data_IF_697882333695
#
_entry.id   IF_697882333695
#
_cell.length_a   1.000
_cell.length_b   1.000
_cell.length_c   1.000
_cell.angle_alpha   90.00
_cell.angle_beta   90.00
_cell.angle_gamma   90.00
#
_symmetry.space_group_name_H-M   'P 1'
#
loop_
_entity.id
_entity.type
_entity.pdbx_description
1 polymer ?
#
# COMPACT_ATOMS: atom_id res chain seq x y z
N UNK A 1 -10.70 -19.25 22.04
CA UNK A 1 -12.10 -18.26 21.98
C UNK A 1 -12.06 -18.74 20.40
N UNK A 2 -13.69 -19.04 20.12
CA UNK A 2 -13.89 -18.97 18.72
C UNK A 2 -13.67 -17.58 18.03
N UNK A 3 -13.73 -17.72 16.41
CA UNK A 3 -14.18 -16.29 15.74
C UNK A 3 -15.03 -15.25 16.61
N UNK A 4 -16.43 -15.40 16.94
CA UNK A 4 -17.39 -14.88 17.08
C UNK A 4 -17.04 -14.06 18.46
N UNK A 5 -16.80 -14.91 19.40
CA UNK A 5 -16.27 -14.79 21.12
C UNK A 5 -15.00 -13.34 21.06
N UNK A 6 -13.93 -13.93 20.15
CA UNK A 6 -12.99 -12.73 19.87
C UNK A 6 -13.13 -11.44 19.27
N UNK A 7 -14.60 -11.41 18.38
CA UNK A 7 -15.09 -10.03 18.29
C UNK A 7 -15.80 -9.43 18.63
N UNK A 8 -16.54 -9.96 19.67
CA UNK A 8 -17.72 -9.53 20.72
C UNK A 8 -16.84 -9.15 22.03
N UNK A 9 -15.42 -9.64 22.33
CA UNK A 9 -14.79 -8.93 23.18
C UNK A 9 -13.71 -8.00 23.26
N UNK A 10 -13.60 -7.34 22.14
CA UNK A 10 -13.03 -6.20 22.22
C UNK A 10 -11.72 -6.21 22.87
N UNK A 11 -11.37 -5.07 24.12
CA UNK A 11 -10.32 -5.48 24.62
C UNK A 11 -10.21 -6.34 25.38
N UNK A 12 -9.15 -7.21 25.21
CA UNK A 12 -9.33 -8.61 26.18
C UNK A 12 -9.40 -8.20 28.00
N UNK A 13 -9.81 -8.43 28.60
CA UNK A 13 -10.16 -7.96 30.32
C UNK A 13 -8.63 -9.05 30.88
N UNK A 14 -7.97 -9.51 30.49
CA UNK A 14 -6.67 -10.72 30.52
C UNK A 14 -5.75 -10.20 29.50
N UNK A 15 -4.70 -9.91 29.14
CA UNK A 15 -3.62 -9.53 28.04
C UNK A 15 -3.63 -10.93 27.37
N UNK A 16 -3.41 -11.34 26.42
CA UNK A 16 -3.39 -13.07 25.22
C UNK A 16 -1.25 -12.60 25.61
N UNK A 17 -1.26 -13.75 25.46
CA UNK A 17 0.70 -13.84 25.50
C UNK A 17 0.88 -12.77 24.06
N UNK A 18 2.10 -12.17 23.98
CA UNK A 18 2.64 -11.64 22.97
C UNK A 18 2.81 -12.35 21.89
N UNK A 19 2.61 -11.70 20.78
CA UNK A 19 2.66 -12.75 19.58
C UNK A 19 3.99 -12.56 18.74
N UNK A 20 4.23 -13.69 18.23
CA UNK A 20 5.83 -13.89 17.78
C UNK A 20 6.40 -13.21 16.42
N UNK A 21 7.31 -12.38 15.93
CA UNK A 21 7.11 -11.84 14.76
C UNK A 21 7.42 -12.67 13.52
N UNK A 22 6.88 -12.78 12.86
CA UNK A 22 6.71 -13.64 11.62
C UNK A 22 7.52 -12.90 10.37
N UNK A 23 8.85 -13.20 10.65
CA UNK A 23 9.90 -13.04 8.93
C UNK A 23 9.22 -13.63 7.65
N UNK A 24 8.17 -14.56 7.93
CA UNK A 24 7.64 -14.90 6.53
C UNK A 24 6.57 -14.00 6.03
N UNK A 25 6.17 -13.01 6.51
CA UNK A 25 5.34 -11.87 6.26
C UNK A 25 6.53 -10.59 5.69
N UNK A 26 5.96 -9.53 4.83
CA UNK A 26 6.44 -8.56 4.39
C UNK A 26 6.12 -8.21 5.28
N UNK A 27 7.00 -7.24 6.11
CA UNK A 27 6.77 -6.16 7.17
C UNK A 27 6.85 -4.73 6.71
N UNK A 28 6.53 -3.62 7.69
CA UNK A 28 6.31 -2.55 7.01
C UNK A 28 7.62 -2.16 7.71
N UNK A 29 8.45 -0.78 6.90
CA UNK A 29 9.47 -0.58 6.98
C UNK A 29 9.82 0.47 8.79
N UNK A 30 11.10 -0.14 9.17
CA UNK A 30 11.26 1.42 9.85
C UNK A 30 10.66 2.51 10.22
N UNK A 31 9.71 3.29 10.42
CA UNK A 31 9.43 4.84 10.63
C UNK A 31 10.79 5.51 11.21
N UNK A 32 10.25 6.61 11.09
CA UNK A 32 11.34 8.34 11.10
C UNK A 32 11.09 8.11 12.53
N UNK A 33 12.02 8.34 13.72
CA UNK A 33 12.29 8.38 14.35
C UNK A 33 11.52 10.07 14.60
N UNK A 34 10.80 10.67 15.19
CA UNK A 34 10.63 12.06 14.73
C UNK A 34 10.02 12.85 15.86
N UNK A 35 10.04 11.86 16.92
CA UNK A 35 9.02 12.28 18.02
C UNK A 35 10.48 12.69 19.20
N UNK A 36 10.55 13.89 19.95
CA UNK A 36 11.29 14.28 20.51
C UNK A 36 10.61 13.39 22.15
N UNK A 37 11.51 13.69 23.60
CA UNK A 37 10.98 12.70 24.50
C UNK A 37 9.90 13.22 25.18
N UNK A 38 9.59 14.37 25.37
CA UNK A 38 8.22 14.69 25.95
C UNK A 38 6.83 13.81 25.19
N UNK A 39 6.85 13.76 24.02
CA UNK A 39 6.16 13.34 22.89
C UNK A 39 6.39 11.54 22.66
N UNK A 40 7.38 11.30 23.25
CA UNK A 40 7.56 9.64 23.27
C UNK A 40 6.82 9.32 24.57
N UNK A 41 6.97 10.01 25.50
CA UNK A 41 5.94 9.80 26.44
C UNK A 41 4.47 10.11 26.36
N UNK A 42 4.38 11.44 25.60
CA UNK A 42 2.61 11.86 25.16
C UNK A 42 2.00 10.30 24.25
N UNK A 43 2.89 9.61 23.37
CA UNK A 43 2.93 8.60 22.78
C UNK A 43 2.15 6.84 23.50
N UNK A 44 3.29 7.27 24.33
CA UNK A 44 3.03 6.07 25.02
C UNK A 44 1.97 6.23 25.99
N UNK A 45 1.39 7.30 26.67
CA UNK A 45 0.44 7.62 27.24
C UNK A 45 -0.90 7.45 26.31
N UNK A 46 -0.85 7.81 25.01
CA UNK A 46 -1.84 8.16 24.44
C UNK A 46 -2.31 6.25 23.72
N UNK A 47 -1.16 6.14 23.92
CA UNK A 47 -1.15 4.08 23.74
C UNK A 47 -1.77 3.23 24.75
N UNK A 48 -1.79 3.35 26.05
CA UNK A 48 -2.20 3.50 26.99
C UNK A 48 -3.79 3.50 27.56
N UNK A 49 -4.24 4.45 26.83
CA UNK A 49 -5.36 4.82 26.73
C UNK A 49 -6.78 3.82 26.87
N UNK A 50 -6.23 3.12 26.11
CA UNK A 50 -7.33 1.77 25.55
C UNK A 50 -7.74 0.63 26.66
N UNK A 51 -6.58 0.80 27.52
CA UNK A 51 -6.03 -0.43 28.13
C UNK A 51 -6.89 0.01 29.89
N UNK A 52 -7.51 -0.47 30.61
CA UNK A 52 -7.20 -0.46 32.27
C UNK A 52 -5.83 -0.35 32.83
N UNK A 53 -5.50 0.53 33.60
CA UNK A 53 -4.69 0.80 34.62
C UNK A 53 -3.84 -0.30 34.74
N UNK A 54 -4.57 -1.51 35.44
CA UNK A 54 -3.81 -3.15 35.82
C UNK A 54 -3.17 -3.35 35.02
N UNK A 55 -3.42 -3.21 33.48
CA UNK A 55 -2.56 -3.64 32.08
C UNK A 55 -1.11 -2.99 32.26
N UNK A 56 -1.36 -1.62 32.61
CA UNK A 56 -0.19 -0.75 31.97
C UNK A 56 1.35 -1.04 32.12
N UNK A 57 1.51 -1.53 33.57
CA UNK A 57 3.16 -1.70 34.30
C UNK A 57 3.23 -3.25 33.17
N UNK A 58 2.64 -3.73 32.27
CA UNK A 58 2.96 -5.12 31.60
C UNK A 58 3.16 -4.18 29.93
N UNK A 59 2.52 -3.72 29.26
CA UNK A 59 2.02 -2.84 28.30
C UNK A 59 2.86 -1.54 28.25
N UNK A 60 3.57 -0.67 28.90
CA UNK A 60 4.10 0.07 28.68
C UNK A 60 5.56 -0.41 28.44
N UNK A 61 6.88 -1.25 29.03
CA UNK A 61 7.68 -1.35 27.94
C UNK A 61 7.48 -2.01 27.03
N UNK A 62 6.90 -3.08 26.66
CA UNK A 62 6.07 -3.43 24.81
C UNK A 62 6.10 -2.36 24.36
N UNK A 63 5.24 -1.10 24.64
CA UNK A 63 5.00 -0.22 23.74
C UNK A 63 6.02 0.87 23.82
N UNK A 64 7.17 1.03 24.48
CA UNK A 64 8.27 1.30 24.38
C UNK A 64 8.96 0.99 22.84
N UNK A 65 8.94 -0.53 23.40
CA UNK A 65 9.71 -1.12 22.69
C UNK A 65 9.89 -1.35 21.12
N UNK A 66 8.26 -1.46 21.13
CA UNK A 66 7.77 -1.20 19.80
C UNK A 66 8.17 0.15 19.26
N UNK A 67 7.63 0.82 19.94
CA UNK A 67 8.37 2.84 19.25
C UNK A 67 9.56 3.09 19.11
N UNK A 68 10.46 2.44 19.71
CA UNK A 68 11.88 2.51 19.17
C UNK A 68 12.20 1.32 18.45
N UNK A 69 11.69 0.68 18.28
CA UNK A 69 11.89 -0.92 17.00
C UNK A 69 11.58 -0.32 16.16
N UNK A 70 9.97 -0.31 15.82
CA UNK A 70 9.17 0.65 14.31
C UNK A 70 9.06 2.10 14.48
N UNK A 71 9.38 2.86 15.17
CA UNK A 71 9.19 4.26 15.22
C UNK A 71 7.45 4.24 15.35
N UNK A 72 6.85 3.02 15.37
CA UNK A 72 5.41 3.07 15.93
C UNK A 72 4.89 1.91 16.82
N UNK A 73 4.08 2.06 18.03
CA UNK A 73 3.33 1.10 18.67
C UNK A 73 1.74 0.52 17.79
N UNK A 74 2.02 -0.34 17.61
CA UNK A 74 1.07 -1.56 16.43
C UNK A 74 0.33 -2.14 18.06
N UNK A 75 0.63 -2.55 19.12
CA UNK A 75 -0.29 -3.35 19.88
C UNK A 75 -0.21 -4.75 18.94
N UNK A 76 1.45 -5.31 18.93
CA UNK A 76 1.14 -6.47 18.13
C UNK A 76 0.33 -7.62 18.96
N UNK A 77 0.67 -7.94 20.15
CA UNK A 77 -0.32 -8.52 21.75
C UNK A 77 -1.80 -8.72 20.67
N UNK A 78 -2.58 -7.86 20.20
CA UNK A 78 -3.62 -7.44 20.29
C UNK A 78 -4.10 -7.85 18.99
N UNK A 79 -3.27 -8.49 17.96
CA UNK A 79 -3.84 -9.12 16.81
C UNK A 79 -4.50 -10.36 17.24
N UNK A 80 -5.50 -10.43 16.75
CA UNK A 80 -6.26 -11.64 16.89
C UNK A 80 -5.84 -13.09 15.91
N UNK A 81 -6.38 -14.46 17.26
CA UNK A 81 -5.90 -15.82 16.57
C UNK A 81 -6.32 -16.38 14.93
N UNK A 82 -7.63 -15.98 14.74
CA UNK A 82 -8.17 -16.20 13.53
C UNK A 82 -7.47 -16.02 12.19
N UNK A 83 -7.81 -16.60 11.47
CA UNK A 83 -7.66 -16.33 9.45
C UNK A 83 -8.14 -15.24 9.69
N UNK A 84 -7.20 -14.25 8.79
CA UNK A 84 -8.09 -12.89 8.47
C UNK A 84 -8.62 -12.97 7.37
N UNK A 85 -9.29 -13.07 7.04
CA UNK A 85 -10.25 -12.77 5.62
C UNK A 85 -11.58 -12.48 5.22
N UNK A 86 -12.04 -12.20 4.29
CA UNK A 86 -13.69 -11.79 4.37
C UNK A 86 -14.49 -12.62 4.40
N UNK A 87 -14.75 -12.86 5.16
CA UNK A 87 -15.96 -14.55 5.58
C UNK A 87 -17.62 -14.24 4.68
N UNK A 88 -18.10 -15.10 5.02
CA UNK A 88 -19.80 -14.91 4.76
C UNK A 88 -19.86 -14.42 5.88
N UNK A 89 -20.97 -13.43 5.42
CA UNK A 89 -21.84 -12.21 6.06
C UNK A 89 -22.38 -12.57 7.65
N UNK A 90 -23.09 -14.20 7.48
CA UNK A 90 -23.87 -14.61 8.49
C UNK A 90 -22.80 -15.42 9.41
N UNK A 91 -21.44 -15.20 9.53
CA UNK A 91 -20.49 -15.75 10.04
C UNK A 91 -20.01 -14.37 11.80
N UNK A 92 -20.78 -13.41 10.93
CA UNK A 92 -20.29 -12.17 11.89
C UNK A 92 -21.06 -12.12 12.92
N UNK A 93 -20.83 -11.80 14.38
CA UNK A 93 -21.60 -11.88 15.31
C UNK A 93 -22.19 -10.65 15.06
N UNK A 94 -22.83 -9.94 14.36
CA UNK A 94 -23.35 -8.00 14.15
C UNK A 94 -24.90 -8.96 14.63
N UNK A 95 -25.11 -7.38 15.16
CA UNK A 95 -27.39 -7.26 15.33
C UNK A 95 -27.47 -6.73 14.37
N UNK A 96 -26.86 -5.83 13.32
CA UNK A 96 -27.11 -5.29 12.15
C UNK A 96 -26.38 -5.90 10.91
N UNK A 97 -26.91 -5.93 9.81
CA UNK A 97 -26.59 -6.69 8.56
C UNK A 97 -25.53 -5.64 7.90
N UNK A 98 -25.62 -4.98 8.08
CA UNK A 98 -25.15 -3.60 7.51
C UNK A 98 -24.24 -3.71 7.96
N UNK A 99 -23.63 -3.50 9.48
CA UNK A 99 -22.24 -3.66 9.90
C UNK A 99 -21.54 -4.85 9.89
N UNK A 100 -22.15 -5.82 9.60
CA UNK A 100 -21.71 -7.72 9.71
C UNK A 100 -20.95 -7.26 7.87
N UNK A 101 -21.59 -6.45 7.19
CA UNK A 101 -21.03 -6.14 5.52
C UNK A 101 -19.51 -5.06 6.09
N UNK A 102 -19.79 -4.03 7.18
CA UNK A 102 -18.49 -3.41 6.95
C UNK A 102 -17.21 -4.24 7.68
N UNK A 103 -17.64 -5.52 9.00
CA UNK A 103 -16.61 -6.02 9.40
C UNK A 103 -16.13 -6.87 8.16
N UNK A 104 -16.81 -7.30 7.60
CA UNK A 104 -16.23 -8.15 6.07
C UNK A 104 -15.60 -7.40 5.25
N UNK A 105 -15.98 -6.17 5.22
CA UNK A 105 -14.66 -5.02 4.08
C UNK A 105 -13.77 -4.88 4.84
N UNK A 106 -13.62 -4.66 6.16
CA UNK A 106 -12.69 -4.42 7.39
C UNK A 106 -11.71 -5.75 7.09
N UNK A 107 -12.05 -6.86 7.06
CA UNK A 107 -10.89 -8.09 7.17
C UNK A 107 -10.68 -8.22 5.43
N UNK A 108 -11.70 -8.17 4.89
CA UNK A 108 -10.81 -8.22 3.51
C UNK A 108 -9.62 -7.24 3.27
N UNK A 109 -9.58 -5.69 3.47
CA UNK A 109 -8.22 -4.76 3.29
C UNK A 109 -7.21 -5.55 4.52
N UNK A 110 -7.48 -6.10 5.54
CA UNK A 110 -6.10 -6.78 6.31
C UNK A 110 -5.90 -8.44 6.05
N UNK A 111 -6.62 -8.90 4.87
CA UNK A 111 -6.31 -10.25 4.77
C UNK A 111 -5.14 -10.61 3.69
N UNK A 112 -4.22 -11.57 4.47
CA UNK A 112 -2.66 -11.79 4.02
C UNK A 112 -2.60 -11.81 2.12
N UNK A 113 -3.63 -12.53 1.89
CA UNK A 113 -3.82 -11.95 0.27
C UNK A 113 -4.26 -10.67 -0.54
N UNK A 114 -4.51 -9.86 0.44
CA UNK A 114 -4.95 -8.17 -0.13
C UNK A 114 -3.55 -7.66 0.27
N UNK A 115 -3.77 -7.38 1.49
CA UNK A 115 -3.12 -6.32 2.38
C UNK A 115 -1.01 -6.26 2.25
N UNK A 116 -0.65 -4.97 2.22
CA UNK A 116 1.25 -5.02 1.52
C UNK A 116 2.04 -5.64 3.20
N UNK A 117 1.42 -5.06 4.18
CA UNK A 117 1.75 -5.24 5.38
C UNK A 117 0.52 -5.72 6.48
N UNK A 118 0.09 -6.70 6.55
CA UNK A 118 -1.29 -7.05 7.20
C UNK A 118 -1.16 -6.80 8.71
N UNK A 119 0.65 -7.01 9.69
CA UNK A 119 0.54 -7.24 10.46
C UNK A 119 0.47 -5.46 11.27
N UNK A 120 1.19 -4.79 10.23
CA UNK A 120 1.30 -3.25 10.57
C UNK A 120 -0.57 -2.42 10.36
N UNK A 121 -1.46 -3.62 9.77
CA UNK A 121 -2.75 -2.75 9.65
C UNK A 121 -2.68 -1.52 7.95
N UNK A 122 -1.75 -2.33 7.19
CA UNK A 122 -1.61 -1.28 5.98
C UNK A 122 -1.77 -2.20 4.73
N UNK A 123 -2.82 -1.40 4.09
CA UNK A 123 -3.36 -2.07 2.78
C UNK A 123 -2.26 -1.83 1.91
N UNK A 124 -1.99 -1.00 1.39
CA UNK A 124 -1.07 -0.53 0.04
C UNK A 124 -0.75 1.03 0.49
N UNK A 125 0.37 1.19 -0.84
CA UNK A 125 0.66 2.80 -0.41
C UNK A 125 1.98 2.82 0.40
N UNK A 126 2.46 1.59 0.75
CA UNK A 126 3.75 1.53 2.12
C UNK A 126 3.10 2.02 3.23
N UNK A 127 2.07 3.25 3.48
CA UNK A 127 1.75 3.34 5.02
C UNK A 127 -0.18 3.71 5.11
N UNK A 128 -0.67 3.45 4.16
CA UNK A 128 -2.27 3.20 3.73
C UNK A 128 -2.45 2.57 4.36
N UNK A 129 -2.95 2.36 5.76
CA UNK A 129 -3.66 1.92 7.09
C UNK A 129 -5.30 2.02 7.39
N UNK A 130 -5.58 0.82 7.79
CA UNK A 130 -6.74 0.58 7.89
C UNK A 130 -7.13 1.05 9.48
N UNK A 131 -6.20 0.76 10.27
CA UNK A 131 -6.09 1.14 11.75
C UNK A 131 -4.55 1.76 12.00
N UNK A 132 -4.21 1.92 12.63
CA UNK A 132 -3.67 3.01 13.84
C UNK A 132 -2.15 1.43 14.25
N UNK A 133 -3.32 0.43 15.41
CA UNK A 133 -2.85 -0.45 15.97
C UNK A 133 -4.28 -1.24 15.99
N UNK A 134 -3.85 -2.10 16.75
CA UNK A 134 -4.50 -3.55 16.65
C UNK A 134 -5.65 -3.35 17.69
N UNK A 135 -5.59 -2.29 19.29
CA UNK A 135 -6.53 -2.17 19.54
C UNK A 135 -7.84 -1.44 19.23
N UNK A 136 -7.36 -0.14 18.48
CA UNK A 136 -8.27 -0.01 17.50
C UNK A 136 -9.31 -0.93 16.38
N UNK A 137 -8.77 -1.70 16.01
CA UNK A 137 -9.40 -2.68 15.24
C UNK A 137 -10.11 -3.84 16.42
N UNK A 138 -9.96 -4.15 17.47
CA UNK A 138 -10.51 -4.95 18.17
C UNK A 138 -11.99 -4.10 18.70
N UNK A 139 -11.74 -2.63 19.38
CA UNK A 139 -12.76 -1.82 19.43
C UNK A 139 -13.91 -2.32 18.37
N UNK A 140 -13.46 -1.84 17.54
CA UNK A 140 -14.14 -1.17 16.17
C UNK A 140 -15.00 -2.74 15.67
N UNK A 141 -14.22 -4.01 16.04
CA UNK A 141 -15.44 -5.18 15.06
C UNK A 141 -16.17 -5.02 16.30
N UNK A 142 -15.97 -5.15 17.74
CA UNK A 142 -16.76 -5.04 18.88
C UNK A 142 -17.83 -4.49 18.77
N UNK A 143 -17.53 -2.80 18.63
CA UNK A 143 -18.45 -1.88 18.31
C UNK A 143 -19.58 -1.82 16.78
N UNK A 144 -18.92 -2.98 16.01
CA UNK A 144 -19.75 -2.93 14.53
C UNK A 144 -20.79 -4.48 14.93
N UNK A 145 -20.47 -4.98 16.06
CA UNK A 145 -20.85 -6.28 16.42
C UNK A 145 -22.08 -6.06 16.90
N UNK A 146 -21.92 -5.35 17.86
CA UNK A 146 -23.38 -4.86 19.25
C UNK A 146 -24.06 -3.48 18.54
N UNK A 147 -23.60 -2.34 17.64
CA UNK A 147 -24.58 -1.79 17.16
C UNK A 147 -26.10 -2.27 16.57
N UNK A 148 -26.94 -1.34 16.96
CA UNK A 148 -28.02 -1.13 16.10
C UNK A 148 -28.19 -0.78 14.94
N UNK A 149 -29.37 -0.55 14.01
CA UNK A 149 -30.05 0.02 12.79
C UNK A 149 -29.85 1.83 13.37
N UNK A 150 -30.14 1.96 14.51
CA UNK A 150 -30.52 2.88 15.17
C UNK A 150 -28.72 3.78 15.91
N UNK A 151 -28.02 3.41 15.38
CA UNK A 151 -26.52 3.66 15.31
C UNK A 151 -25.68 3.89 14.53
N UNK A 152 -25.04 5.20 14.97
CA UNK A 152 -23.92 5.20 13.84
C UNK A 152 -22.20 5.25 14.59
N UNK A 153 -21.09 4.40 14.45
CA UNK A 153 -20.03 4.28 14.76
C UNK A 153 -19.20 5.34 14.34
N UNK A 154 -18.70 6.59 15.69
CA UNK A 154 -17.59 7.86 14.70
C UNK A 154 -15.90 7.09 14.42
N UNK A 155 -15.43 7.10 13.08
CA UNK A 155 -14.13 7.16 13.73
C UNK A 155 -13.05 8.13 12.91
N UNK A 156 -12.31 7.92 14.21
CA UNK A 156 -11.18 9.38 14.28
C UNK A 156 -10.37 8.74 13.77
N UNK A 157 -9.38 9.15 12.28
CA UNK A 157 -8.32 8.24 11.84
C UNK A 157 -8.16 7.35 12.54
N UNK A 158 -8.78 5.94 12.22
CA UNK A 158 -8.57 4.60 12.89
C UNK A 158 -9.23 4.64 14.60
N UNK A 159 -9.49 5.64 15.36
CA UNK A 159 -9.63 5.56 16.59
C UNK A 159 -11.29 5.25 16.37
N UNK A 160 -11.91 4.22 17.42
CA UNK A 160 -13.80 4.31 17.29
C UNK A 160 -14.01 4.89 18.79
N UNK A 161 -14.62 6.20 18.08
CA UNK A 161 -14.89 7.37 19.27
C UNK A 161 -16.05 6.66 19.89
N UNK A 162 -16.91 6.18 19.52
CA UNK A 162 -17.79 5.04 20.03
C UNK A 162 -19.04 5.39 19.17
N UNK A 163 -20.23 4.50 19.37
CA UNK A 163 -21.69 4.55 18.94
C UNK A 163 -22.28 5.80 19.56
N UNK A 164 -23.07 6.18 18.38
CA UNK A 164 -23.93 7.62 18.62
C UNK A 164 -25.20 7.39 18.48
N UNK A 165 -26.21 7.82 19.04
CA UNK A 165 -27.48 7.55 18.31
C UNK A 165 -28.20 7.91 17.00
N UNK A 166 -28.40 7.73 15.93
CA UNK A 166 -28.81 8.19 15.00
C UNK A 166 -30.31 7.66 14.28
N UNK A 167 -30.53 7.25 13.10
CA UNK A 167 -31.65 6.95 12.62
C UNK A 167 -31.39 5.37 11.28
N UNK A 168 -31.99 4.68 11.17
CA UNK A 168 -32.11 3.48 10.38
C UNK A 168 -31.69 3.70 8.51
N UNK A 169 -31.57 4.94 8.37
CA UNK A 169 -31.05 5.55 7.21
C UNK A 169 -29.78 6.25 7.14
N UNK A 170 -29.53 6.16 8.05
CA UNK A 170 -27.94 6.95 8.41
C UNK A 170 -26.68 5.89 7.93
N UNK A 171 -25.67 6.62 7.90
CA UNK A 171 -24.38 5.41 7.76
C UNK A 171 -24.28 4.86 8.63
N UNK A 172 -24.20 3.85 8.55
CA UNK A 172 -23.23 3.15 10.16
C UNK A 172 -22.15 3.57 10.56
N UNK A 173 -21.19 3.83 9.58
CA UNK A 173 -19.86 4.28 9.99
C UNK A 173 -19.94 5.67 9.50
N UNK A 174 -19.34 6.52 10.32
CA UNK A 174 -18.40 7.56 9.93
C UNK A 174 -17.17 7.29 9.84
N UNK A 175 -16.20 7.77 8.64
CA UNK A 175 -14.75 7.68 9.00
C UNK A 175 -14.01 9.09 8.31
N UNK A 176 -13.12 9.16 8.97
CA UNK A 176 -12.02 10.32 8.86
C UNK A 176 -10.45 9.57 8.97
N UNK A 177 -9.83 10.00 7.84
CA UNK A 177 -8.36 9.31 8.30
C UNK A 177 -7.66 10.84 7.48
N UNK A 178 -6.39 11.26 8.75
CA UNK A 178 -5.57 11.96 8.26
C UNK A 178 -5.88 13.72 7.66
N UNK A 179 -7.58 14.00 8.47
CA UNK A 179 -7.73 15.26 8.55
C UNK A 179 -7.04 16.21 9.55
N UNK A 180 -6.18 16.99 9.09
CA UNK A 180 -5.79 18.07 9.59
C UNK A 180 -5.95 19.52 9.48
N UNK A 181 -5.49 20.23 10.88
CA UNK A 181 -5.62 22.02 10.52
C UNK A 181 -4.19 22.63 8.84
N UNK A 182 -4.61 22.73 8.13
CA UNK A 182 -3.62 22.84 7.04
C UNK A 182 -2.28 23.39 7.35
N UNK A 183 -2.30 24.03 8.50
CA UNK A 183 -1.15 24.92 8.54
C UNK A 183 0.14 23.71 9.64
N UNK A 184 -0.56 22.38 9.31
CA UNK A 184 -0.03 21.47 10.38
C UNK A 184 -0.31 20.16 9.51
N UNK A 185 -0.06 19.85 8.08
CA UNK A 185 -0.38 19.19 7.67
C UNK A 185 1.11 18.87 6.45
N UNK A 186 2.17 19.08 7.00
CA UNK A 186 3.34 18.68 5.93
C UNK A 186 3.24 17.46 6.38
N UNK A 187 4.10 16.86 5.43
CA UNK A 187 4.71 15.06 5.78
C UNK A 187 4.95 15.25 7.13
N UNK A 188 6.29 15.77 7.54
CA UNK A 188 6.64 15.77 8.86
C UNK A 188 5.87 15.87 10.18
N UNK A 189 4.91 16.68 9.90
CA UNK A 189 3.72 17.19 10.79
C UNK A 189 2.80 15.62 10.95
N UNK A 190 2.72 14.83 9.77
CA UNK A 190 1.38 13.62 9.88
C UNK A 190 2.81 12.53 10.05
N UNK A 191 4.01 12.74 10.03
CA UNK A 191 4.73 11.42 10.86
C UNK A 191 4.70 11.55 12.29
N UNK A 192 4.50 13.03 12.68
CA UNK A 192 4.86 12.89 14.21
C UNK A 192 3.57 12.86 14.89
N UNK A 193 2.23 13.06 14.01
CA UNK A 193 0.56 12.81 14.43
C UNK A 193 0.75 11.26 14.52
N UNK A 194 1.07 11.11 13.66
CA UNK A 194 0.63 9.01 13.70
C UNK A 194 1.49 8.55 14.53
N UNK A 195 2.79 9.01 14.85
CA UNK A 195 3.63 8.16 16.05
C UNK A 195 2.74 8.27 17.07
N UNK A 196 1.96 9.66 17.64
CA UNK A 196 1.68 9.94 18.76
C UNK A 196 0.14 9.09 18.86
N UNK A 197 0.13 8.15 17.85
CA UNK A 197 -1.51 7.86 17.98
C UNK A 197 -2.30 8.81 17.58
N UNK A 198 -2.09 9.69 16.90
CA UNK A 198 -3.68 10.93 16.97
C UNK A 198 -4.23 10.90 15.23
N UNK A 199 -3.45 10.37 14.72
CA UNK A 199 -3.90 10.42 13.18
C UNK A 199 -3.07 9.18 12.55
N UNK A 200 -4.01 8.85 11.40
CA UNK A 200 -3.42 8.00 9.95
C UNK A 200 -3.72 8.63 8.75
N UNK A 201 -2.56 7.80 7.57
CA UNK A 201 -2.98 7.74 7.11
C UNK A 201 -3.54 6.36 6.12
N UNK A 202 -4.86 6.89 5.50
CA UNK A 202 -6.39 6.19 5.42
C UNK A 202 -6.32 5.71 3.45
N UNK A 203 -5.53 5.75 2.95
CA UNK A 203 -5.36 5.62 1.33
C UNK A 203 -6.61 6.56 0.95
N UNK A 204 -6.98 5.97 -0.09
CA UNK A 204 -8.45 6.28 -0.74
C UNK A 204 -9.52 4.90 0.27
N UNK A 205 -8.78 3.98 -0.61
CA UNK A 205 -9.74 2.62 -0.01
C UNK A 205 -9.18 2.11 1.03
N UNK A 206 -7.93 1.79 1.48
CA UNK A 206 -7.64 1.55 3.10
C UNK A 206 -8.40 1.49 4.47
N UNK A 207 -8.54 3.16 4.93
CA UNK A 207 -9.04 3.78 5.69
C UNK A 207 -10.39 3.81 5.63
N UNK A 208 -10.78 3.74 4.12
CA UNK A 208 -12.07 3.66 4.14
C UNK A 208 -12.95 2.03 3.68
N UNK A 209 -12.35 1.09 4.23
CA UNK A 209 -12.76 -0.41 4.10
C UNK A 209 -12.78 -0.97 2.68
N UNK A 210 -12.59 -0.45 1.54
CA UNK A 210 -12.64 -0.79 0.52
C UNK A 210 -12.25 -1.60 -0.75
N UNK A 211 -10.60 -1.76 0.00
CA UNK A 211 -9.77 -2.42 -1.12
C UNK A 211 -9.93 -3.65 -1.46
N UNK A 212 -10.15 -3.90 -2.93
CA UNK A 212 -10.74 -5.19 -3.17
C UNK A 212 -9.07 -5.74 -4.22
N UNK A 213 -8.17 -5.56 -4.19
CA UNK A 213 -6.78 -5.35 -4.69
C UNK A 213 -6.90 -5.36 -5.35
N UNK A 214 -6.04 -5.37 -7.12
CA UNK A 214 -5.05 -4.41 -7.36
C UNK A 214 -6.36 -4.39 -9.40
N UNK A 215 -7.41 -4.94 -8.93
CA UNK A 215 -7.89 -5.10 -10.46
C UNK A 215 -8.65 -3.83 -10.50
N UNK A 216 -9.21 -2.99 -9.82
CA UNK A 216 -9.23 -1.31 -10.03
C UNK A 216 -8.12 -1.12 -10.88
N UNK A 217 -6.99 -0.92 -10.06
CA UNK A 217 -5.52 -0.32 -11.09
C UNK A 217 -5.80 -0.88 -12.31
N UNK A 218 -5.80 -2.03 -12.40
CA UNK A 218 -5.84 -2.88 -14.32
C UNK A 218 -7.07 -1.95 -15.07
N UNK A 219 -8.18 -1.75 -14.52
CA UNK A 219 -9.47 -1.50 -15.21
C UNK A 219 -8.94 -0.21 -15.25
N UNK A 220 -8.44 1.00 -14.55
CA UNK A 220 -8.41 2.05 -14.28
C UNK A 220 -7.10 2.82 -15.56
N UNK A 221 -6.25 1.62 -15.56
CA UNK A 221 -5.12 1.61 -16.44
C UNK A 221 -5.37 0.99 -18.11
N UNK A 222 -6.37 0.10 -17.99
CA UNK A 222 -6.99 -0.27 -18.97
C UNK A 222 -7.82 1.32 -20.13
N UNK A 223 -8.65 1.55 -19.46
CA UNK A 223 -9.26 2.55 -19.78
C UNK A 223 -8.12 3.93 -20.03
N UNK A 224 -7.43 4.30 -19.11
CA UNK A 224 -6.16 5.21 -19.48
C UNK A 224 -5.44 4.99 -20.80
N UNK A 225 -4.94 3.86 -21.17
CA UNK A 225 -4.22 3.55 -22.53
C UNK A 225 -5.44 3.55 -23.72
N UNK A 226 -6.21 3.01 -23.59
CA UNK A 226 -7.26 3.06 -24.28
C UNK A 226 -7.99 4.58 -25.00
N UNK A 227 -7.73 5.19 -24.00
CA UNK A 227 -8.12 6.82 -24.03
C UNK A 227 -7.00 7.26 -24.78
N UNK A 228 -5.48 7.16 -24.40
CA UNK A 228 -4.35 7.39 -24.57
C UNK A 228 -4.41 7.61 -26.22
N UNK A 229 -4.94 5.83 -26.79
CA UNK A 229 -4.96 5.84 -28.09
C UNK A 229 -5.99 6.46 -28.82
N UNK A 230 -6.94 6.69 -28.34
CA UNK A 230 -8.40 7.25 -28.83
C UNK A 230 -7.78 8.64 -28.78
N UNK A 231 -7.01 9.88 -28.42
CA UNK A 231 -6.60 11.12 -28.37
C UNK A 231 -5.41 10.93 -29.11
N UNK A 232 -4.45 9.92 -29.62
CA UNK A 232 -3.75 10.15 -30.91
C UNK A 232 -4.31 9.72 -31.84
N UNK A 233 -5.77 9.12 -32.29
CA UNK A 233 -6.77 8.82 -33.21
C UNK A 233 -5.76 7.53 -33.91
N UNK A 234 -5.13 6.53 -32.91
CA UNK A 234 -4.56 5.54 -33.56
C UNK A 234 -5.42 4.27 -32.51
N UNK A 235 -5.28 2.88 -32.62
CA UNK A 235 -5.85 1.75 -31.90
C UNK A 235 -4.53 1.38 -31.51
N UNK A 236 -4.95 0.55 -30.13
CA UNK A 236 -4.02 0.06 -29.90
C UNK A 236 -3.67 -1.41 -30.25
N UNK A 237 -3.55 -1.64 -31.35
CA UNK A 237 -2.88 -2.95 -31.90
C UNK A 237 -2.26 -2.79 -32.71
N UNK A 238 -0.80 -3.37 -32.74
CA UNK A 238 0.28 -3.45 -33.47
C UNK A 238 0.79 -1.97 -32.85
N UNK A 239 0.71 -0.84 -31.74
CA UNK A 239 0.91 0.07 -31.77
C UNK A 239 1.72 -0.27 -30.57
N UNK A 240 2.84 0.65 -29.55
CA UNK A 240 3.64 0.79 -28.60
C UNK A 240 3.43 1.26 -27.62
N UNK A 241 3.43 1.02 -26.28
CA UNK A 241 2.92 1.62 -25.12
C UNK A 241 4.48 1.02 -23.92
N UNK A 242 4.96 2.50 -24.19
CA UNK A 242 6.29 1.97 -23.06
C UNK A 242 5.94 2.87 -21.81
N UNK A 243 6.32 2.31 -20.35
CA UNK A 243 5.85 2.98 -19.10
C UNK A 243 7.24 2.23 -18.26
N UNK A 244 7.05 2.30 -16.82
CA UNK A 244 8.00 1.76 -15.86
C UNK A 244 7.04 1.44 -14.41
N UNK A 245 7.85 0.98 -13.70
CA UNK A 245 7.19 -0.03 -12.52
C UNK A 245 6.63 -1.10 -12.80
N UNK A 246 6.46 -2.12 -11.71
CA UNK A 246 6.13 -2.90 -11.87
C UNK A 246 5.62 -3.21 -9.90
N UNK A 247 5.86 -2.09 -9.36
CA UNK A 247 4.72 -2.16 -7.98
C UNK A 247 3.39 -2.48 -7.40
N UNK A 248 2.82 -2.02 -6.59
CA UNK A 248 1.58 -2.64 -6.07
C UNK A 248 0.81 -1.81 -7.37
N UNK A 249 0.99 -1.12 -7.57
CA UNK A 249 -0.25 -0.50 -8.43
C UNK A 249 0.24 -0.01 -9.88
N UNK A 250 1.59 -0.31 -10.29
CA UNK A 250 2.20 0.39 -11.61
C UNK A 250 2.62 -1.41 -12.20
N UNK A 251 2.13 -2.48 -11.60
CA UNK A 251 2.44 -3.74 -12.21
C UNK A 251 1.33 -4.02 -12.99
N UNK A 252 -0.13 -3.19 -12.68
CA UNK A 252 -1.49 -3.77 -13.67
C UNK A 252 -1.02 -3.21 -15.18
N UNK A 253 -0.09 -2.05 -15.29
CA UNK A 253 0.06 -1.83 -16.53
C UNK A 253 0.42 -2.48 -17.46
N UNK A 254 1.06 -3.79 -17.09
CA UNK A 254 1.27 -4.96 -18.66
C UNK A 254 -0.17 -5.41 -18.82
N UNK A 255 -0.59 -5.89 -17.77
CA UNK A 255 -2.15 -6.78 -18.10
C UNK A 255 -3.37 -5.73 -18.74
N UNK A 256 -2.76 -4.36 -17.92
CA UNK A 256 -3.98 -3.44 -18.71
C UNK A 256 -3.18 -3.40 -20.40
N UNK A 257 -2.33 -3.13 -20.68
CA UNK A 257 -1.88 -3.42 -22.14
C UNK A 257 -2.36 -4.38 -22.96
N UNK A 258 -2.30 -5.31 -22.27
CA UNK A 258 -3.14 -6.56 -23.16
C UNK A 258 -4.64 -6.80 -23.14
N UNK A 259 -5.44 -6.25 -21.87
CA UNK A 259 -6.90 -6.27 -22.11
C UNK A 259 -7.00 -4.78 -23.34
N UNK A 260 -6.18 -3.66 -23.46
CA UNK A 260 -6.52 -2.96 -24.67
C UNK A 260 -5.86 -3.23 -25.89
N UNK A 261 -4.91 -4.21 -25.92
CA UNK A 261 -4.70 -4.68 -26.70
C UNK A 261 -3.33 -4.67 -27.62
N UNK A 262 -2.40 -3.86 -26.99
CA UNK A 262 -1.32 -3.36 -27.79
C UNK A 262 0.28 -3.85 -27.24
N UNK A 263 1.18 -3.09 -27.66
CA UNK A 263 2.23 -4.24 -27.04
C UNK A 263 3.38 -3.08 -26.35
N UNK A 264 2.86 -3.67 -24.73
CA UNK A 264 3.58 -3.04 -23.77
C UNK A 264 5.22 -3.37 -23.49
N UNK A 265 5.89 -3.04 -23.17
CA UNK A 265 6.71 -2.71 -22.39
C UNK A 265 7.06 -1.71 -21.04
N UNK A 266 7.47 -2.61 -20.25
CA UNK A 266 7.13 -2.16 -18.22
C UNK A 266 8.83 -1.97 -17.91
N UNK A 267 9.58 -1.34 -18.04
CA UNK A 267 10.66 -0.87 -17.29
C UNK A 267 10.49 -1.36 -15.85
N UNK A 268 11.61 -2.19 -15.05
CA UNK A 268 11.56 -2.29 -13.47
C UNK A 268 12.75 -2.66 -13.13
N UNK A 269 13.86 -1.98 -12.01
CA UNK A 269 14.83 -2.55 -11.56
C UNK A 269 15.31 -3.36 -10.63
N UNK A 270 13.58 -3.84 -9.98
CA UNK A 270 13.89 -5.21 -9.19
C UNK A 270 13.32 -6.49 -9.33
N UNK A 271 14.58 -7.68 -9.41
CA UNK A 271 14.52 -8.62 -9.72
C UNK A 271 13.33 -9.34 -9.32
N UNK A 272 13.18 -9.23 -7.49
CA UNK A 272 11.88 -9.70 -7.10
C UNK A 272 10.24 -9.23 -7.40
N UNK A 273 10.23 -8.23 -7.86
CA UNK A 273 8.89 -7.74 -8.26
C UNK A 273 8.53 -8.46 -9.83
N UNK A 274 9.61 -7.95 -10.05
CA UNK A 274 9.70 -8.62 -11.62
C UNK A 274 9.01 -10.29 -12.29
N UNK A 275 9.51 -10.90 -11.01
CA UNK A 275 9.48 -12.24 -11.13
C UNK A 275 8.37 -12.92 -10.06
N UNK A 276 7.89 -11.78 -9.77
CA UNK A 276 6.44 -12.02 -8.92
C UNK A 276 5.53 -11.48 -9.85
N UNK A 277 5.22 -10.88 -11.01
CA UNK A 277 4.25 -10.18 -11.92
C UNK A 277 4.39 -11.63 -13.30
N UNK A 278 5.67 -12.11 -13.81
CA UNK A 278 5.37 -13.33 -14.31
C UNK A 278 4.86 -14.67 -13.76
N UNK A 279 5.45 -14.60 -12.54
CA UNK A 279 4.59 -15.71 -11.68
C UNK A 279 3.11 -15.76 -11.35
N UNK A 280 2.35 -14.58 -11.34
CA UNK A 280 1.26 -13.83 -11.63
C UNK A 280 0.55 -14.14 -13.28
N UNK A 281 1.07 -14.28 -14.45
CA UNK A 281 0.84 -13.94 -15.30
C UNK A 281 0.40 -12.51 -15.70
N UNK A 282 1.00 -11.39 -15.28
CA UNK A 282 0.92 -10.20 -15.38
C UNK A 282 1.45 -9.49 -16.34
N UNK A 283 2.28 -10.09 -16.22
CA UNK A 283 3.63 -9.92 -17.94
C UNK A 283 3.73 -11.25 -18.58
N UNK A 284 4.10 -11.20 -19.75
CA UNK A 284 3.96 -12.06 -20.67
C UNK A 284 5.58 -12.76 -20.70
N UNK A 285 6.41 -11.58 -21.07
CA UNK A 285 7.70 -11.81 -21.41
C UNK A 285 8.90 -11.35 -20.36
N UNK A 286 9.90 -11.58 -19.80
CA UNK A 286 10.50 -10.66 -19.15
C UNK A 286 12.11 -10.62 -19.72
N UNK A 287 12.74 -9.26 -20.12
CA UNK A 287 14.06 -9.49 -20.60
C UNK A 287 15.31 -8.58 -20.30
N UNK A 288 16.20 -8.81 -20.23
CA UNK A 288 17.32 -8.31 -19.36
C UNK A 288 18.40 -7.71 -20.08
N UNK A 289 18.42 -7.90 -21.78
CA UNK A 289 19.08 -7.65 -22.40
C UNK A 289 18.54 -6.43 -23.64
N UNK A 290 18.98 -4.99 -23.44
CA UNK A 290 18.11 -4.15 -24.49
C UNK A 290 18.27 -4.71 -25.55
N UNK A 291 19.06 -4.86 -26.16
CA UNK A 291 19.16 -5.18 -27.52
C UNK A 291 18.45 -6.26 -27.88
N UNK A 292 18.14 -7.29 -27.09
CA UNK A 292 16.99 -8.63 -26.90
C UNK A 292 15.55 -7.96 -27.30
N UNK A 293 15.61 -6.40 -25.83
CA UNK A 293 14.00 -6.03 -26.11
C UNK A 293 13.78 -5.11 -27.51
N UNK A 294 14.91 -4.49 -28.15
CA UNK A 294 14.93 -3.80 -29.12
C UNK A 294 14.35 -4.79 -30.35
N UNK A 295 14.57 -5.98 -30.25
CA UNK A 295 14.08 -7.09 -31.63
C UNK A 295 13.32 -7.52 -31.00
N UNK A 296 12.71 -8.00 -29.92
CA UNK A 296 11.47 -8.44 -29.69
C UNK A 296 10.08 -7.66 -30.13
N UNK A 297 10.66 -6.21 -29.75
CA UNK A 297 9.89 -5.22 -30.02
C UNK A 297 9.31 -5.02 -31.48
N UNK A 298 10.72 -5.21 -32.34
CA UNK A 298 10.56 -4.67 -33.79
C UNK A 298 9.51 -5.93 -34.39
N UNK A 299 9.78 -7.00 -33.28
CA UNK A 299 8.69 -8.32 -34.47
C UNK A 299 7.42 -8.09 -33.78
N UNK A 300 7.49 -8.02 -32.25
CA UNK A 300 5.85 -7.62 -31.92
C UNK A 300 5.40 -6.45 -32.87
N UNK A 301 5.94 -5.52 -33.10
CA UNK A 301 5.32 -4.58 -33.90
C UNK A 301 4.74 -5.19 -35.58
N UNK A 302 5.59 -5.89 -36.17
CA UNK A 302 5.78 -6.48 -37.29
C UNK A 302 4.14 -7.37 -37.41
N UNK A 303 4.37 -8.11 -36.13
CA UNK A 303 3.41 -9.12 -35.99
C UNK A 303 1.86 -8.64 -35.80
N UNK A 304 1.79 -7.56 -34.69
CA UNK A 304 0.91 -6.78 -34.69
C UNK A 304 0.54 -7.95 -33.16
N UNK A 305 1.06 -7.89 -32.61
CA UNK A 305 0.86 -8.84 -31.20
C UNK A 305 0.38 -8.08 -30.16
N UNK A 306 -0.67 -8.45 -29.39
CA UNK A 306 -0.69 -8.23 -27.84
C UNK A 306 -0.44 -8.74 -26.64
N UNK A 307 1.31 -8.18 -26.37
CA UNK A 307 2.09 -8.74 -25.60
C UNK A 307 2.64 -7.64 -24.83
N UNK A 308 2.78 -8.35 -23.62
CA UNK A 308 3.47 -7.36 -22.39
C UNK A 308 4.94 -7.74 -21.92
N UNK A 309 5.90 -7.25 -22.07
CA UNK A 309 7.03 -6.96 -21.79
C UNK A 309 7.71 -6.19 -20.75
N UNK A 310 8.44 -7.39 -19.43
CA UNK A 310 9.00 -6.15 -18.84
C UNK A 310 10.68 -6.35 -19.08
N UNK A 311 11.32 -5.01 -19.24
CA UNK A 311 12.58 -5.03 -19.03
C UNK A 311 12.57 -4.68 -17.39
N UNK A 312 14.03 -6.14 -16.91
CA UNK A 312 14.59 -6.01 -16.09
C UNK A 312 15.75 -5.03 -16.05
N UNK A 313 15.63 -4.04 -15.56
CA UNK A 313 16.53 -2.52 -15.87
C UNK A 313 16.04 -1.50 -15.93
N UNK A 314 16.48 -0.20 -15.72
CA UNK A 314 16.42 0.93 -15.99
C UNK A 314 15.37 1.54 -17.28
N UNK A 315 14.28 2.22 -16.68
CA UNK A 315 13.33 2.34 -18.09
C UNK A 315 14.17 3.86 -18.90
N UNK A 316 15.21 4.41 -17.81
CA UNK A 316 16.13 5.14 -19.14
C UNK A 316 17.14 4.46 -20.43
N UNK A 317 17.41 3.55 -19.52
CA UNK A 317 17.91 2.58 -20.51
C UNK A 317 17.26 1.82 -22.17
N UNK A 318 16.02 2.19 -21.76
CA UNK A 318 14.84 1.72 -22.74
C UNK A 318 14.35 2.73 -23.17
N UNK A 319 14.50 3.72 -22.61
CA UNK A 319 14.17 5.33 -23.47
C UNK A 319 15.31 5.90 -24.24
N UNK A 320 16.34 5.87 -23.75
CA UNK A 320 17.79 6.66 -24.52
C UNK A 320 18.23 5.18 -25.95
N UNK A 321 17.87 3.71 -25.62
CA UNK A 321 18.09 2.87 -26.71
C UNK A 321 17.35 3.16 -27.57
N UNK A 322 15.58 3.22 -27.46
CA UNK A 322 14.80 3.02 -28.22
C UNK A 322 14.73 4.55 -29.06
N UNK A 323 15.36 5.55 -28.80
CA UNK A 323 15.68 6.88 -29.35
C UNK A 323 16.92 6.64 -30.26
N UNK A 324 17.52 5.75 -30.11
CA UNK A 324 18.81 5.69 -30.97
C UNK A 324 18.90 4.34 -31.90
N UNK A 325 17.96 3.45 -31.53
CA UNK A 325 17.35 2.83 -32.64
C UNK A 325 16.20 2.85 -33.42
N UNK A 326 15.29 4.61 -33.21
CA UNK A 326 14.36 4.34 -34.28
C UNK A 326 13.59 3.87 -34.21
N UNK A 327 12.91 3.52 -32.76
CA UNK A 327 12.05 2.41 -32.55
C UNK A 327 10.78 3.85 -31.93
N UNK A 328 9.76 3.99 -32.84
CA UNK A 328 8.71 4.84 -32.72
C UNK A 328 7.76 4.00 -31.39
N UNK A 329 7.43 5.11 -30.50
CA UNK A 329 6.79 5.02 -29.22
C UNK A 329 5.32 5.31 -29.06
N UNK A 330 4.35 5.00 -29.40
CA UNK A 330 3.31 5.86 -29.71
C UNK A 330 2.35 6.20 -28.47
N UNK A 331 2.58 5.73 -27.08
CA UNK A 331 2.30 6.22 -25.98
C UNK A 331 3.35 5.56 -24.87
N UNK A 332 3.94 6.94 -24.06
CA UNK A 332 4.87 7.25 -23.43
C UNK A 332 3.96 7.65 -22.11
N UNK A 333 4.88 7.03 -21.03
CA UNK A 333 4.32 7.11 -19.55
C UNK A 333 5.66 6.77 -18.58
N UNK A 334 5.50 6.99 -17.52
CA UNK A 334 6.40 6.83 -16.19
C UNK A 334 5.37 6.36 -15.13
N UNK A 335 5.51 5.28 -13.99
CA UNK A 335 4.89 4.96 -13.39
C UNK A 335 5.77 4.87 -12.04
N UNK A 336 6.89 5.38 -11.96
CA UNK A 336 8.38 5.20 -10.76
C UNK A 336 7.57 6.06 -9.78
N UNK A 337 7.67 5.80 -8.31
CA UNK A 337 7.42 6.41 -7.43
C UNK A 337 8.12 7.64 -6.92
N UNK A 338 8.09 8.59 -7.79
CA UNK A 338 8.74 9.92 -7.57
C UNK A 338 8.22 11.24 -6.82
N UNK A 339 6.86 10.28 -5.78
CA UNK A 339 6.14 11.36 -4.56
C UNK A 339 7.34 10.70 -3.23
N UNK A 340 8.15 9.69 -3.47
CA UNK A 340 9.27 9.80 -2.20
C UNK A 340 10.85 9.45 -3.17
N UNK A 341 11.11 10.19 -4.07
CA UNK A 341 12.10 9.96 -5.27
C UNK A 341 13.71 9.19 -4.66
N UNK A 342 13.42 9.99 -3.27
CA UNK A 342 15.26 9.67 -2.42
C UNK A 342 15.32 8.30 -1.25
N UNK A 343 13.71 8.03 -1.19
CA UNK A 343 13.36 7.22 -0.11
C UNK A 343 13.56 5.46 -1.36
N UNK A 344 13.63 5.19 -2.38
CA UNK A 344 13.53 3.85 -2.74
C UNK A 344 12.52 3.79 -3.42
N UNK A 345 11.98 5.10 -4.25
CA UNK A 345 10.80 5.70 -5.08
C UNK A 345 11.20 5.48 -6.25
N UNK A 346 12.26 6.09 -6.63
CA UNK A 346 12.95 5.97 -8.14
C UNK A 346 14.57 5.82 -8.20
N UNK A 347 15.11 4.78 -9.29
CA UNK A 347 16.38 4.51 -8.79
C UNK A 347 17.06 4.99 -9.91
N UNK A 348 18.17 5.86 -9.88
CA UNK A 348 19.38 5.83 -10.81
C UNK A 348 19.47 5.09 -12.15
N UNK A 349 20.10 5.29 -13.40
CA UNK A 349 20.26 4.38 -14.25
C UNK A 349 21.85 4.29 -13.87
N UNK A 350 22.86 3.17 -14.45
CA UNK A 350 23.88 2.95 -14.26
C UNK A 350 24.36 2.61 -12.90
N UNK A 351 23.42 2.15 -12.13
CA UNK A 351 23.29 1.50 -11.03
C UNK A 351 22.88 0.28 -10.81
N UNK A 352 23.03 -1.00 -10.55
CA UNK A 352 22.51 -2.18 -10.14
C UNK A 352 21.12 -1.71 -8.80
N UNK A 353 20.65 -2.48 -8.73
CA UNK A 353 19.23 -2.32 -8.00
C UNK A 353 19.82 -2.67 -6.45
N UNK A 354 21.13 -3.05 -6.45
CA UNK A 354 21.39 -3.36 -5.05
C UNK A 354 22.67 -2.22 -4.58
N UNK A 355 23.05 -1.79 -6.02
CA UNK A 355 23.99 -0.46 -5.19
C UNK A 355 23.50 0.02 -5.03
N UNK A 356 22.40 1.03 -5.71
CA UNK A 356 21.64 1.75 -5.40
C UNK A 356 20.89 1.85 -4.01
N UNK A 357 20.40 0.66 -3.48
CA UNK A 357 20.19 0.44 -2.11
C UNK A 357 20.93 0.61 -0.72
N UNK A 358 21.83 0.49 -1.08
CA UNK A 358 23.51 0.45 -0.61
C UNK A 358 23.90 1.83 -0.33
N UNK A 359 23.66 2.23 -1.26
CA UNK A 359 23.85 4.04 -1.63
C UNK A 359 22.92 4.83 -0.96
N UNK A 360 21.46 4.87 -1.46
CA UNK A 360 20.70 5.33 -0.37
C UNK A 360 20.89 5.38 1.24
N UNK A 361 21.08 4.16 1.40
CA UNK A 361 21.27 4.19 2.41
C UNK A 361 22.34 4.61 3.43
N UNK A 362 23.99 4.66 2.85
CA UNK A 362 24.89 4.94 2.92
C UNK A 362 25.46 6.27 2.98
N UNK A 363 24.98 6.60 1.98
CA UNK A 363 25.40 8.01 0.95
C UNK A 363 24.37 8.46 0.42
N UNK A 364 23.12 8.84 1.07
CA UNK A 364 21.64 9.73 0.98
C UNK A 364 22.17 11.16 -0.36
N UNK A 365 22.61 11.93 0.09
CA UNK A 365 22.81 12.69 -0.87
C UNK A 365 23.40 12.63 -2.15
N UNK A 366 24.43 11.76 -2.28
CA UNK A 366 25.17 11.51 -3.47
C UNK A 366 23.87 10.23 -4.32
N UNK A 367 22.97 9.83 -3.83
CA UNK A 367 21.73 9.01 -4.01
C UNK A 367 20.98 10.02 -4.69
N UNK A 368 21.10 11.37 -4.04
CA UNK A 368 20.01 12.01 -4.26
C UNK A 368 20.36 12.66 -5.75
N UNK A 369 21.67 12.99 -5.89
CA UNK A 369 22.22 13.69 -7.17
C UNK A 369 22.26 12.57 -7.84
N UNK A 370 22.32 11.51 -8.10
CA UNK A 370 22.25 10.12 -9.02
C UNK A 370 20.79 9.85 -9.73
N UNK A 371 19.68 10.30 -8.26
CA UNK A 371 18.66 10.45 -8.66
C UNK A 371 18.08 11.20 -10.11
N UNK A 372 18.63 13.08 -9.45
CA UNK A 372 17.96 13.80 -10.06
C UNK A 372 18.85 14.03 -11.74
N UNK A 373 20.25 13.60 -11.78
CA UNK A 373 20.86 13.14 -13.09
C UNK A 373 20.45 12.21 -14.02
N UNK A 374 19.85 11.03 -13.15
CA UNK A 374 18.80 9.97 -14.33
C UNK A 374 17.31 10.46 -14.41
N UNK A 375 16.70 11.53 -13.79
CA UNK A 375 15.75 12.42 -14.69
C UNK A 375 16.07 12.93 -15.79
N UNK A 376 16.87 13.95 -15.10
CA UNK A 376 17.29 14.93 -16.57
C UNK A 376 17.29 14.11 -18.07
N UNK A 377 18.15 12.97 -17.75
CA UNK A 377 18.74 12.08 -18.89
C UNK A 377 17.38 11.54 -19.40
N UNK A 378 16.55 11.03 -18.27
CA UNK A 378 14.85 10.02 -18.90
C UNK A 378 14.13 11.07 -19.63
N UNK A 379 14.02 12.53 -19.00
CA UNK A 379 13.22 13.43 -19.38
C UNK A 379 13.99 14.21 -21.01
N UNK A 380 15.13 13.90 -21.38
CA UNK A 380 16.06 14.63 -22.58
C UNK A 380 15.90 13.09 -23.57
N UNK A 381 15.99 12.00 -23.33
CA UNK A 381 15.26 11.01 -23.99
C UNK A 381 14.14 11.53 -24.33
#
# INVERSE_FOLDING_TARGET
>A
MSFKEQILEGIPNELPQPKPFDHSLNHAPKRKDILNDQEKKLALKNALRYFDKKHHPILLPEFKDELETYGRIYMYRLRPDYKMYARPIEEYPAKSKQAAAIMLMIQNNLDYAVAQHPHELITYGGNGAVFSNWAQYRLTMKYLAEMTEEQTLVMYSGHPMGLFPSHKEAPRVVVTNGMMIPNYSKPDDWEKFNALGVTQYGQMTAGSYMYIGPQGIVHGTTITVLNGFRKIKKQPKGNLFVTSGLGGMSGAQPKAGNIAGCITVCAEVNPKITQVRLDQGWIDEKITDVNELVARVKKAKAEKETISIAYLGNVVDVWETFDKENIHIDLGSDQTSLHNPWAGGYYPTGLSFEEANTMMANQPDLFKEKVQESLRRQAKA
#
